data_IF_307705720253
#
_entry.id   IF_307705720253
#
_cell.length_a   1.000
_cell.length_b   1.000
_cell.length_c   1.000
_cell.angle_alpha   90.00
_cell.angle_beta   90.00
_cell.angle_gamma   90.00
#
_symmetry.space_group_name_H-M   'P 1'
#
loop_
_entity.id
_entity.type
_entity.pdbx_description
1 polymer ?
#
# COMPACT_ATOMS: atom_id res chain seq x y z
N UNK A 1 5.75 -11.65 16.54
CA UNK A 1 6.95 -13.00 15.76
C UNK A 1 7.98 -12.30 16.49
N UNK A 2 9.04 -13.21 16.73
CA UNK A 2 10.30 -12.79 17.13
C UNK A 2 11.41 -12.83 15.81
N UNK A 3 12.65 -11.90 15.97
CA UNK A 3 13.72 -11.80 15.07
C UNK A 3 14.29 -12.84 15.72
N UNK A 4 14.90 -14.57 15.54
CA UNK A 4 16.29 -15.01 15.42
C UNK A 4 17.42 -14.43 16.28
N UNK A 5 17.38 -14.99 17.35
CA UNK A 5 18.73 -14.62 18.20
C UNK A 5 19.95 -15.15 17.50
N UNK A 6 20.62 -14.53 17.01
CA UNK A 6 21.89 -14.64 16.24
C UNK A 6 23.25 -13.91 16.58
N UNK A 7 24.44 -14.49 16.47
CA UNK A 7 25.36 -13.94 17.35
C UNK A 7 26.46 -12.95 16.41
N UNK A 8 25.66 -12.11 15.47
CA UNK A 8 26.14 -11.46 14.27
C UNK A 8 27.67 -11.92 13.68
N UNK A 9 27.46 -12.34 12.29
CA UNK A 9 28.71 -11.82 11.25
C UNK A 9 28.06 -11.35 9.86
N UNK A 10 28.50 -10.49 9.33
CA UNK A 10 28.67 -10.69 7.82
C UNK A 10 29.87 -9.34 7.02
N UNK A 11 31.10 -9.31 6.95
CA UNK A 11 32.10 -9.74 6.10
C UNK A 11 32.94 -10.79 6.10
N UNK A 12 32.96 -11.73 4.95
CA UNK A 12 33.94 -13.35 4.88
C UNK A 12 33.77 -14.00 5.35
N UNK A 13 32.26 -14.91 6.27
CA UNK A 13 32.63 -16.10 6.65
C UNK A 13 31.24 -16.79 6.37
N UNK A 14 31.25 -18.03 6.33
CA UNK A 14 29.96 -18.97 5.77
C UNK A 14 29.22 -19.46 7.29
N UNK A 15 28.12 -18.98 8.01
CA UNK A 15 27.26 -19.59 8.90
C UNK A 15 26.37 -18.02 9.29
N UNK A 16 26.56 -16.85 9.15
CA UNK A 16 25.18 -15.79 8.62
C UNK A 16 24.28 -15.87 7.48
N UNK A 17 23.04 -16.56 8.48
CA UNK A 17 21.95 -16.44 7.98
C UNK A 17 20.97 -14.63 7.58
N UNK A 18 20.39 -14.29 6.93
CA UNK A 18 19.45 -13.62 6.88
C UNK A 18 17.96 -13.89 7.08
N UNK A 19 17.55 -13.39 8.40
CA UNK A 19 15.86 -13.23 8.53
C UNK A 19 15.09 -12.93 7.61
N UNK A 20 14.49 -13.18 6.95
CA UNK A 20 13.31 -12.47 5.84
C UNK A 20 12.05 -12.63 6.01
N UNK A 21 11.04 -11.85 6.09
CA UNK A 21 9.75 -12.01 6.84
C UNK A 21 8.97 -11.59 5.76
N UNK A 22 7.95 -12.03 4.91
CA UNK A 22 6.81 -11.31 4.39
C UNK A 22 5.39 -11.18 5.38
N UNK A 23 4.49 -9.98 4.81
CA UNK A 23 3.22 -10.19 5.24
C UNK A 23 2.30 -9.80 4.38
N UNK A 24 1.46 -10.02 3.80
CA UNK A 24 0.37 -9.68 2.63
C UNK A 24 -1.02 -9.43 4.19
N UNK A 25 -1.17 -8.84 3.89
CA UNK A 25 -2.50 -8.52 4.89
C UNK A 25 -3.61 -8.54 3.64
N UNK A 26 -4.54 -9.39 4.50
CA UNK A 26 -6.20 -9.98 3.04
C UNK A 26 -7.43 -9.55 3.98
N UNK A 27 -7.15 -8.89 5.00
CA UNK A 27 -8.73 -8.46 5.50
C UNK A 27 -8.58 -6.73 5.41
N UNK A 28 -10.47 -6.33 5.47
CA UNK A 28 -10.59 -5.31 6.01
C UNK A 28 -10.97 -4.88 7.38
N UNK A 29 -9.65 -5.07 8.07
CA UNK A 29 -9.82 -4.92 9.91
C UNK A 29 -8.32 -4.48 10.01
N UNK A 30 -8.33 -3.89 11.26
CA UNK A 30 -7.14 -3.19 11.75
C UNK A 30 -6.41 -4.71 11.99
N UNK A 31 -5.00 -4.76 12.23
CA UNK A 31 -4.22 -5.54 12.26
C UNK A 31 -2.94 -4.60 12.93
N UNK A 32 -2.43 -5.36 13.53
CA UNK A 32 -0.77 -5.20 13.66
C UNK A 32 0.14 -6.18 13.91
N UNK A 33 1.15 -5.84 13.40
CA UNK A 33 1.95 -7.26 13.44
C UNK A 33 3.80 -6.80 13.54
N UNK A 34 3.88 -7.28 14.63
CA UNK A 34 4.87 -6.87 15.61
C UNK A 34 6.29 -7.86 15.20
N UNK A 35 7.45 -7.41 15.03
CA UNK A 35 8.94 -8.14 15.70
C UNK A 35 9.54 -7.72 16.99
N UNK A 36 9.67 -8.09 17.45
CA UNK A 36 10.94 -8.29 18.64
C UNK A 36 12.71 -8.26 18.01
N UNK A 37 13.67 -7.51 18.86
CA UNK A 37 14.74 -8.08 18.38
C UNK A 37 14.72 -8.57 19.87
N UNK A 38 15.19 -9.75 19.96
CA UNK A 38 15.81 -10.66 21.07
C UNK A 38 17.13 -10.80 21.49
N UNK A 39 17.96 -10.02 20.44
CA UNK A 39 19.51 -10.00 20.48
C UNK A 39 19.84 -8.80 21.52
N UNK A 40 21.14 -9.13 21.79
CA UNK A 40 21.64 -8.55 23.27
C UNK A 40 22.03 -7.06 22.55
N UNK A 41 22.27 -6.65 20.80
CA UNK A 41 23.17 -6.06 20.65
C UNK A 41 22.22 -5.40 19.49
N UNK A 42 22.26 -4.61 18.22
CA UNK A 42 21.31 -3.80 17.64
C UNK A 42 21.28 -4.59 16.47
N UNK A 43 20.47 -4.82 15.84
CA UNK A 43 20.71 -5.61 14.04
C UNK A 43 19.92 -4.25 13.12
N UNK A 44 19.91 -4.65 11.83
CA UNK A 44 20.03 -3.47 11.23
C UNK A 44 18.71 -4.30 9.97
N UNK A 45 17.59 -3.82 9.79
CA UNK A 45 16.81 -3.88 9.26
C UNK A 45 16.52 -2.87 7.96
N UNK A 46 16.36 -4.31 6.98
CA UNK A 46 15.62 -3.69 5.16
C UNK A 46 14.27 -4.00 5.42
N UNK A 47 13.55 -2.91 5.23
CA UNK A 47 12.00 -2.74 5.35
C UNK A 47 11.40 -2.42 4.19
N UNK A 48 10.88 -3.22 3.42
CA UNK A 48 9.79 -2.79 2.26
C UNK A 48 8.38 -2.94 2.73
N UNK A 49 7.57 -1.63 2.68
CA UNK A 49 5.73 -1.96 2.74
C UNK A 49 5.33 -0.81 1.73
N UNK A 50 3.92 -1.23 1.81
CA UNK A 50 3.67 -0.78 1.36
C UNK A 50 1.45 -0.92 2.09
N UNK A 51 1.29 0.49 1.71
CA UNK A 51 -0.22 0.91 2.21
C UNK A 51 -1.44 0.06 1.19
N UNK A 52 -2.24 -0.19 1.52
CA UNK A 52 -3.14 -0.61 1.07
C UNK A 52 -4.28 0.23 -0.09
N UNK A 53 -4.04 -0.22 -1.49
CA UNK A 53 -4.58 0.70 -2.44
C UNK A 53 -6.01 1.04 -1.88
N UNK A 54 -6.46 2.35 -2.81
CA UNK A 54 -7.62 2.63 -2.75
C UNK A 54 -8.86 2.06 -3.31
N UNK A 55 -9.86 2.01 -2.30
CA UNK A 55 -11.48 1.38 -2.92
C UNK A 55 -11.64 2.22 -4.27
N UNK A 56 -12.00 1.56 -5.29
CA UNK A 56 -12.61 2.13 -6.33
C UNK A 56 -14.36 2.55 -5.86
N UNK A 57 -14.63 4.18 -5.02
CA UNK A 57 -15.74 4.75 -5.51
C UNK A 57 -16.22 4.34 -6.83
N UNK A 58 -17.39 3.90 -7.24
CA UNK A 58 -18.26 4.08 -8.42
C UNK A 58 -18.58 5.38 -8.23
N UNK A 59 -18.31 6.53 -8.77
CA UNK A 59 -18.43 7.82 -8.82
C UNK A 59 -17.87 8.78 -10.21
N UNK A 60 -18.86 9.29 -11.03
CA UNK A 60 -18.08 10.05 -12.01
C UNK A 60 -18.58 11.33 -12.16
N UNK A 61 -17.54 12.40 -12.50
CA UNK A 61 -18.28 13.42 -12.43
C UNK A 61 -18.29 14.44 -14.13
N UNK A 62 -19.16 14.63 -15.08
CA UNK A 62 -19.06 15.38 -16.38
C UNK A 62 -19.18 16.56 -16.34
N UNK A 63 -17.95 16.92 -16.85
CA UNK A 63 -17.47 18.33 -17.31
C UNK A 63 -18.27 18.78 -18.19
N UNK A 64 -18.35 20.51 -18.66
CA UNK A 64 -19.19 20.74 -19.83
C UNK A 64 -18.67 20.84 -20.92
N UNK A 65 -16.68 20.32 -21.15
CA UNK A 65 -16.41 19.46 -22.15
C UNK A 65 -16.94 18.44 -22.59
N UNK A 66 -17.92 17.83 -21.76
CA UNK A 66 -18.16 16.19 -23.00
C UNK A 66 -17.50 15.20 -22.11
N UNK A 67 -16.26 15.31 -20.93
CA UNK A 67 -15.84 14.03 -20.58
C UNK A 67 -16.46 13.67 -19.14
N UNK A 68 -15.92 12.43 -19.24
CA UNK A 68 -16.36 11.85 -18.00
C UNK A 68 -14.71 11.55 -16.90
N UNK A 69 -15.28 11.96 -15.81
CA UNK A 69 -13.69 11.96 -14.58
C UNK A 69 -14.12 10.56 -13.83
N UNK A 70 -13.43 9.66 -13.42
CA UNK A 70 -14.06 8.76 -12.78
C UNK A 70 -13.23 9.29 -11.42
N UNK A 71 -13.43 8.92 -10.33
CA UNK A 71 -12.70 8.95 -8.90
C UNK A 71 -11.86 7.86 -8.62
N UNK A 72 -10.56 8.04 -8.50
CA UNK A 72 -9.74 7.56 -7.99
C UNK A 72 -9.89 6.69 -6.31
N UNK A 73 -9.92 5.82 -5.98
CA UNK A 73 -10.03 5.41 -5.08
C UNK A 73 -9.27 5.79 -3.80
N UNK A 74 -10.67 6.27 -2.74
CA UNK A 74 -10.08 7.27 -1.45
C UNK A 74 -9.58 6.44 -0.24
N UNK A 75 -10.04 4.96 -0.16
CA UNK A 75 -10.02 4.76 1.17
C UNK A 75 -9.22 3.30 1.49
N UNK A 76 -8.13 3.04 0.63
CA UNK A 76 -7.27 2.05 1.52
C UNK A 76 -6.89 1.96 2.99
N UNK A 77 -6.15 0.62 3.51
CA UNK A 77 -5.99 0.61 4.47
C UNK A 77 -4.47 1.52 4.84
N UNK A 78 -4.57 2.45 5.70
CA UNK A 78 -3.15 2.85 6.23
C UNK A 78 -2.20 1.86 6.90
N UNK A 79 -1.13 2.25 6.42
CA UNK A 79 0.03 1.59 7.45
C UNK A 79 1.26 2.52 7.86
N UNK A 80 0.87 1.96 9.07
CA UNK A 80 1.85 2.73 10.13
C UNK A 80 2.89 1.90 10.27
N UNK A 81 4.11 2.52 10.46
CA UNK A 81 5.52 1.96 10.82
C UNK A 81 5.86 2.37 12.07
N UNK A 82 6.31 2.09 13.09
CA UNK A 82 6.72 2.61 14.42
C UNK A 82 7.87 1.56 15.24
N UNK A 83 8.69 2.18 16.01
CA UNK A 83 9.27 1.57 16.57
C UNK A 83 9.35 2.18 17.99
N UNK A 84 9.20 0.80 18.90
CA UNK A 84 9.05 0.91 20.50
C UNK A 84 7.78 1.92 20.86
N UNK A 85 6.57 1.92 20.15
CA UNK A 85 5.47 2.72 20.18
C UNK A 85 5.28 4.09 19.36
N UNK A 86 6.90 4.70 18.77
CA UNK A 86 7.16 5.97 18.24
C UNK A 86 6.77 5.52 16.90
N UNK A 87 5.76 6.21 16.09
CA UNK A 87 5.54 6.56 15.13
C UNK A 87 6.91 6.98 13.83
N UNK A 88 7.19 6.03 13.26
CA UNK A 88 8.10 6.33 12.36
C UNK A 88 8.04 7.42 10.89
N UNK A 89 6.87 6.15 10.51
CA UNK A 89 6.33 6.58 9.20
C UNK A 89 4.82 5.95 8.66
N UNK A 90 3.79 7.33 8.11
CA UNK A 90 2.45 6.57 8.17
C UNK A 90 2.71 6.85 6.74
N UNK A 91 1.81 5.39 5.79
CA UNK A 91 2.08 5.42 4.02
C UNK A 91 0.37 5.33 4.29
N UNK A 92 -0.30 6.39 3.10
CA UNK A 92 -1.92 6.80 2.98
C UNK A 92 -2.15 5.63 1.92
N UNK A 93 -3.12 4.48 1.99
CA UNK A 93 -3.95 3.65 1.69
C UNK A 93 -4.39 4.29 0.25
N UNK A 94 -3.92 5.03 -0.50
CA UNK A 94 -4.54 6.19 -1.55
C UNK A 94 -4.34 7.22 -1.27
N UNK A 95 -4.33 8.36 -2.21
CA UNK A 95 -4.15 9.98 -2.17
C UNK A 95 -5.75 10.70 -1.92
N UNK A 96 -6.75 10.11 -2.32
CA UNK A 96 -8.15 11.16 -2.11
C UNK A 96 -8.03 11.68 -3.51
N UNK A 97 -7.52 11.44 -4.41
CA UNK A 97 -7.12 12.70 -4.99
C UNK A 97 -7.99 12.30 -6.77
N UNK A 98 -8.72 11.98 -7.20
CA UNK A 98 -8.26 12.10 -8.44
C UNK A 98 -7.55 11.69 -9.41
N UNK A 99 -7.13 10.49 -9.34
CA UNK A 99 -5.64 10.29 -9.93
C UNK A 99 -5.51 10.95 -11.27
N UNK A 100 -4.15 11.51 -11.18
CA UNK A 100 -3.59 12.16 -12.37
C UNK A 100 -3.34 10.84 -13.57
N UNK A 101 -4.17 10.09 -13.89
CA UNK A 101 -4.65 9.78 -15.26
C UNK A 101 -6.31 9.84 -15.25
N UNK A 102 -6.70 11.26 -15.78
CA UNK A 102 -8.14 11.26 -15.71
C UNK A 102 -8.36 10.21 -17.64
N UNK A 103 -8.76 8.83 -17.29
CA UNK A 103 -9.60 8.43 -18.16
C UNK A 103 -10.35 9.40 -18.25
N UNK A 104 -10.52 10.07 -19.56
CA UNK A 104 -11.95 10.69 -19.73
C UNK A 104 -12.82 9.67 -21.06
N UNK A 105 -13.94 9.74 -20.92
CA UNK A 105 -14.27 9.19 -21.90
C UNK A 105 -15.20 10.38 -22.70
N UNK A 106 -15.63 10.34 -23.79
CA UNK A 106 -16.45 11.54 -24.50
C UNK A 106 -17.99 10.76 -24.91
N UNK A 107 -19.05 10.96 -24.03
CA UNK A 107 -20.06 10.45 -23.91
C UNK A 107 -21.53 11.74 -24.57
N UNK A 108 -21.87 10.72 -25.49
CA UNK A 108 -22.95 11.99 -26.39
C UNK A 108 -24.38 11.25 -26.03
N UNK A 109 -25.30 12.44 -26.14
CA UNK A 109 -26.75 11.84 -26.04
C UNK A 109 -27.81 12.55 -26.96
N UNK A 110 -27.81 11.80 -28.25
CA UNK A 110 -28.45 12.61 -29.37
C UNK A 110 -30.08 11.30 -29.98
N UNK A 111 -30.66 11.85 -30.46
CA UNK A 111 -31.62 11.10 -30.78
C UNK A 111 -32.37 10.64 -32.10
N UNK A 112 -30.67 11.01 -32.93
CA UNK A 112 -30.75 10.56 -34.59
C UNK A 112 -29.53 10.26 -35.10
N UNK A 113 -29.27 9.22 -35.78
CA UNK A 113 -28.21 8.64 -36.12
C UNK A 113 -27.66 8.78 -37.47
N UNK A 114 -26.45 9.87 -37.61
CA UNK A 114 -26.80 10.21 -38.78
C UNK A 114 -25.36 11.12 -38.54
N UNK A 115 -23.87 11.10 -39.59
CA UNK A 115 -22.66 11.86 -39.65
C UNK A 115 -22.45 12.44 -38.11
N UNK A 116 -23.02 11.49 -37.01
CA UNK A 116 -23.10 12.20 -35.66
C UNK A 116 -23.81 11.03 -34.85
N UNK A 117 -24.03 10.66 -33.60
CA UNK A 117 -23.79 9.97 -32.90
C UNK A 117 -22.70 8.51 -32.74
N UNK A 118 -21.53 8.94 -31.90
CA UNK A 118 -20.70 7.85 -31.38
C UNK A 118 -21.81 6.74 -31.35
N UNK A 119 -21.47 5.52 -31.26
CA UNK A 119 -22.15 4.48 -30.86
C UNK A 119 -21.49 4.16 -30.00
N UNK A 120 -22.27 3.62 -28.76
CA UNK A 120 -21.39 2.96 -27.71
C UNK A 120 -20.24 2.12 -27.72
N UNK A 121 -18.78 2.55 -27.63
CA UNK A 121 -17.94 1.63 -27.58
C UNK A 121 -17.49 1.51 -26.52
N UNK A 122 -17.97 0.38 -26.42
CA UNK A 122 -17.31 -0.26 -24.55
C UNK A 122 -16.39 0.50 -24.04
N UNK A 123 -15.88 1.75 -23.63
CA UNK A 123 -14.61 1.58 -22.90
C UNK A 123 -14.64 1.07 -21.38
N UNK A 124 -14.78 -0.28 -21.46
CA UNK A 124 -13.91 -0.90 -19.88
C UNK A 124 -13.08 0.81 -19.69
N UNK A 125 -13.56 1.48 -19.02
CA UNK A 125 -12.83 2.23 -17.90
C UNK A 125 -12.53 1.21 -17.13
N UNK A 126 -11.25 0.73 -16.71
CA UNK A 126 -9.74 0.17 -15.94
C UNK A 126 -10.63 1.34 -14.72
N UNK A 127 -11.17 1.18 -13.56
CA UNK A 127 -10.79 1.33 -12.91
C UNK A 127 -9.93 1.44 -11.52
N UNK A 128 -9.00 2.49 -11.89
CA UNK A 128 -7.53 2.24 -11.74
C UNK A 128 -7.70 2.20 -10.07
N UNK A 129 -7.69 1.26 -9.09
CA UNK A 129 -7.68 1.52 -7.68
C UNK A 129 -6.29 2.23 -8.13
N UNK A 130 -5.98 3.45 -7.13
CA UNK A 130 -4.79 3.61 -6.63
C UNK A 130 -3.75 3.06 -6.00
N UNK A 131 -2.36 2.84 -6.04
CA UNK A 131 -1.86 1.82 -5.18
C UNK A 131 -1.53 2.89 -4.00
N UNK A 132 -1.93 2.04 -3.06
CA UNK A 132 -0.99 2.65 -1.65
C UNK A 132 0.53 3.30 -1.75
N UNK A 133 0.47 4.39 -0.98
CA UNK A 133 2.19 4.80 -0.86
C UNK A 133 3.13 3.21 -0.66
N UNK A 134 4.18 3.41 -1.10
CA UNK A 134 4.90 2.25 -0.45
C UNK A 134 6.29 3.46 -0.01
N UNK A 135 7.02 2.91 1.08
CA UNK A 135 8.18 3.26 1.54
C UNK A 135 9.56 1.83 1.85
N UNK A 136 10.88 2.22 1.11
CA UNK A 136 12.15 1.11 1.70
C UNK A 136 12.72 1.97 2.81
N UNK A 137 13.52 1.29 3.91
CA UNK A 137 14.02 2.31 4.82
C UNK A 137 15.03 1.11 5.49
N UNK A 138 16.35 1.93 5.95
CA UNK A 138 17.36 1.04 6.41
C UNK A 138 17.23 0.88 8.10
N UNK A 139 16.94 0.34 8.65
CA UNK A 139 16.36 1.00 10.05
C UNK A 139 17.26 -0.10 11.39
N UNK A 140 18.52 0.84 12.10
CA UNK A 140 18.42 -0.11 13.23
C UNK A 140 18.08 -0.18 14.56
N UNK A 141 17.84 -1.29 14.56
CA UNK A 141 16.52 -1.65 15.77
C UNK A 141 17.30 -2.43 16.99
N UNK A 142 17.60 -1.23 18.33
CA UNK A 142 17.64 -1.89 19.20
C UNK A 142 17.99 -3.00 19.77
N UNK A 143 18.58 -3.37 20.82
CA UNK A 143 18.26 -4.87 21.94
C UNK A 143 16.99 -4.62 22.16
N UNK A 144 15.94 -5.30 22.65
CA UNK A 144 14.52 -5.77 22.81
C UNK A 144 13.79 -4.60 22.55
N UNK A 145 13.97 -4.12 21.33
CA UNK A 145 13.20 -3.16 20.76
C UNK A 145 12.13 -4.13 19.65
N UNK A 146 11.31 -3.09 19.43
CA UNK A 146 10.04 -3.82 18.86
C UNK A 146 9.64 -2.93 17.84
N UNK A 147 9.66 -3.79 16.91
CA UNK A 147 9.23 -2.53 15.34
C UNK A 147 7.96 -3.42 15.04
N UNK A 148 6.83 -2.17 14.43
CA UNK A 148 5.05 -2.85 14.79
C UNK A 148 4.91 -2.19 13.41
N UNK A 149 4.33 -3.17 12.86
CA UNK A 149 3.48 -2.48 11.57
C UNK A 149 1.62 -2.65 11.45
N UNK A 150 1.42 -1.69 11.77
CA UNK A 150 -0.33 -1.30 12.02
C UNK A 150 -0.84 -1.45 10.77
N UNK A 151 -1.81 -1.42 10.59
CA UNK A 151 -2.74 -1.47 8.99
C UNK A 151 -4.25 -1.04 9.71
N UNK A 152 -4.53 0.18 9.34
CA UNK A 152 -5.87 0.54 10.07
C UNK A 152 -6.90 0.53 8.45
N UNK A 153 -7.76 0.07 8.77
CA UNK A 153 -9.28 0.03 7.59
C UNK A 153 -9.52 1.55 7.99
N UNK A 154 -10.19 2.07 6.93
CA UNK A 154 -10.43 3.29 5.98
C UNK A 154 -11.91 2.89 5.81
N UNK A 155 -12.95 1.73 5.73
CA UNK A 155 -13.62 1.72 5.07
C UNK A 155 -13.49 1.41 3.46
N UNK A 156 -12.35 0.73 3.17
CA UNK A 156 -12.01 0.26 1.88
C UNK A 156 -12.17 -1.18 0.82
N UNK A 157 -13.66 -1.29 1.52
CA UNK A 157 -13.98 -2.78 1.18
C UNK A 157 -13.39 -3.71 0.15
N UNK A 158 -13.63 -2.97 -0.77
CA UNK A 158 -13.09 -3.55 -2.53
C UNK A 158 -11.84 -3.39 -2.92
N UNK A 159 -10.64 -2.63 -1.85
CA UNK A 159 -9.53 -2.60 -1.97
C UNK A 159 -8.74 -3.92 -2.62
N UNK A 160 -8.51 -3.68 -3.67
CA UNK A 160 -7.58 -5.15 -4.02
C UNK A 160 -6.22 -5.54 -3.40
N UNK A 161 -5.48 -4.48 -2.84
CA UNK A 161 -4.67 -4.37 -2.02
C UNK A 161 -4.81 -4.14 -0.84
N UNK A 162 -5.04 -5.11 0.29
CA UNK A 162 -4.68 -4.08 2.17
C UNK A 162 -3.47 -3.67 2.06
N UNK A 163 -2.13 -4.22 1.81
CA UNK A 163 -1.06 -3.47 2.54
C UNK A 163 -0.53 -4.67 2.41
N UNK A 164 0.74 -4.40 2.27
CA UNK A 164 2.13 -5.28 2.91
C UNK A 164 3.15 -5.08 3.23
N UNK A 165 4.16 -5.83 3.92
CA UNK A 165 5.62 -5.48 4.36
C UNK A 165 6.59 -6.42 4.20
N UNK A 166 7.55 -6.67 3.62
CA UNK A 166 8.77 -7.32 4.37
C UNK A 166 9.74 -6.67 5.18
N UNK A 167 10.24 -7.63 5.90
CA UNK A 167 11.64 -7.07 6.94
C UNK A 167 12.54 -8.20 6.89
N UNK A 168 13.76 -7.87 6.25
CA UNK A 168 14.84 -8.24 5.95
C UNK A 168 15.75 -7.97 7.29
N UNK A 169 16.02 -9.11 7.98
CA UNK A 169 17.38 -8.63 9.57
C UNK A 169 18.53 -9.14 8.94
N UNK A 170 19.54 -8.18 9.24
CA UNK A 170 20.78 -8.75 8.67
C UNK A 170 21.29 -8.52 10.41
N UNK A 171 22.04 -10.24 10.57
CA UNK A 171 22.93 -10.33 11.74
C UNK A 171 24.13 -10.21 11.65
#
# INVERSE_FOLDING_TARGET
MSIPKTNKTLLGQQGGGIYNHSYAHTNNANHTQTYTNPNVYAVIAIIHAQAGSGEITYGWSQTSDGWRHYNAGQNGNNLTISLNNKALITLAGGSGSKAGATAGERSWRGTTKGWGNWNMNYANTKALAQNGKSAGMLLTIPPNASISFTYTYRNASGASNKGNHTISVIY
#
